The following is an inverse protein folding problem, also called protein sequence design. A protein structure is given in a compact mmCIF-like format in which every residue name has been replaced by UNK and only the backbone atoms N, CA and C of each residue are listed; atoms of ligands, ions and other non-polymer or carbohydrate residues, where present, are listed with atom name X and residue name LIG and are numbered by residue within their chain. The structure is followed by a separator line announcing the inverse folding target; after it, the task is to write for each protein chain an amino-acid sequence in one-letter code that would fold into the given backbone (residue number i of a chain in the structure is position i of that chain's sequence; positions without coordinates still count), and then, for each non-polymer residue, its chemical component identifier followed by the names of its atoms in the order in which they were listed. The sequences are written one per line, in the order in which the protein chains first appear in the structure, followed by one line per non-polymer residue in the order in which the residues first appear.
data_IF_718218427564
#
_entry.id   IF_718218427564
#
_cell.length_a   1.000
_cell.length_b   1.000
_cell.length_c   1.000
_cell.angle_alpha   90.00
_cell.angle_beta   90.00
_cell.angle_gamma   90.00
#
_symmetry.space_group_name_H-M   'P 1'
#
loop_
_entity.id
_entity.type
_entity.pdbx_description
1 polymer ?
#
# COMPACT_ATOMS: atom_id res chain seq x y z
N UNK A 1 20.38 0.69 13.92
CA UNK A 1 19.52 -0.19 13.54
C UNK A 1 19.38 0.42 11.76
N UNK A 2 19.51 -0.67 10.91
CA UNK A 2 19.14 -0.37 9.51
C UNK A 2 18.01 -0.64 8.99
N UNK A 3 17.32 -0.30 8.57
CA UNK A 3 15.69 -0.47 7.36
C UNK A 3 16.40 -0.39 5.81
N UNK A 4 15.74 -1.71 5.26
CA UNK A 4 15.82 -1.45 3.98
C UNK A 4 14.30 -1.32 3.08
N UNK A 5 14.17 -0.31 2.64
CA UNK A 5 12.45 -0.44 2.13
C UNK A 5 12.91 -0.36 0.33
N UNK A 6 11.92 -0.96 0.26
CA UNK A 6 11.94 -1.32 -1.42
C UNK A 6 10.95 -0.96 -1.50
N UNK A 7 10.97 0.06 -2.92
CA UNK A 7 9.98 0.93 -3.00
C UNK A 7 9.91 2.12 -2.79
N UNK A 8 10.57 2.83 -2.55
CA UNK A 8 10.85 4.05 -1.16
C UNK A 8 10.41 5.50 -2.02
N UNK A 9 10.20 5.15 -3.28
CA UNK A 9 10.14 6.43 -4.16
C UNK A 9 8.13 6.37 -4.07
N UNK A 10 7.67 5.38 -3.67
CA UNK A 10 6.99 5.23 -3.72
C UNK A 10 5.75 5.95 -2.73
N UNK A 11 4.58 5.60 -3.01
CA UNK A 11 3.30 6.72 -1.77
C UNK A 11 3.85 5.84 -0.58
N UNK A 12 3.35 4.80 -0.49
CA UNK A 12 3.90 3.96 0.93
C UNK A 12 5.42 4.27 1.53
N UNK A 13 6.53 3.61 0.68
CA UNK A 13 7.84 3.64 0.79
C UNK A 13 8.13 5.35 1.48
N UNK A 14 7.61 6.37 0.40
CA UNK A 14 7.85 7.68 1.11
C UNK A 14 7.69 7.97 2.49
N UNK A 15 6.18 7.47 2.84
CA UNK A 15 5.80 7.84 3.86
C UNK A 15 6.43 6.96 5.14
N UNK A 16 6.93 5.54 4.89
CA UNK A 16 7.75 4.52 5.74
C UNK A 16 9.25 5.46 5.46
N UNK A 17 9.87 6.08 4.98
CA UNK A 17 11.66 6.41 5.26
C UNK A 17 10.85 7.96 5.92
N UNK A 18 10.16 8.73 5.98
CA UNK A 18 9.69 9.81 7.35
C UNK A 18 9.82 9.12 8.67
N UNK A 19 8.56 7.77 8.32
CA UNK A 19 8.14 7.68 9.96
C UNK A 19 9.53 7.10 10.49
N UNK A 20 10.33 6.17 9.73
CA UNK A 20 11.34 5.41 10.48
C UNK A 20 13.01 6.37 10.99
N UNK A 21 12.58 7.46 9.90
CA UNK A 21 14.01 8.81 10.78
C UNK A 21 13.24 9.71 11.81
N UNK A 22 12.35 9.40 11.73
CA UNK A 22 11.46 10.12 12.92
C UNK A 22 11.75 9.41 14.05
N UNK A 23 11.96 7.93 13.57
CA UNK A 23 12.42 7.09 15.30
C UNK A 23 13.66 6.73 15.00
N UNK A 24 14.48 7.60 14.69
CA UNK A 24 15.90 7.31 14.30
C UNK A 24 16.99 5.84 13.85
N UNK A 25 15.84 5.85 13.25
CA UNK A 25 16.72 4.85 12.05
C UNK A 25 17.36 4.89 11.01
N UNK A 26 18.42 4.23 10.91
CA UNK A 26 19.03 4.13 9.18
C UNK A 26 18.24 3.92 8.11
N UNK A 27 18.13 4.70 7.11
CA UNK A 27 17.03 4.46 6.18
C UNK A 27 17.94 3.65 4.98
N UNK A 28 17.84 2.78 4.41
CA UNK A 28 18.30 2.62 2.97
C UNK A 28 16.80 2.31 2.07
N UNK A 29 16.61 2.82 1.06
CA UNK A 29 15.86 2.48 -0.26
C UNK A 29 16.56 2.37 -1.63
N UNK A 30 15.85 1.06 -1.95
CA UNK A 30 15.92 0.47 -3.13
C UNK A 30 15.36 1.12 -4.26
N UNK A 31 16.33 1.79 -5.39
CA UNK A 31 15.56 2.50 -6.66
C UNK A 31 15.77 2.35 -7.74
N UNK A 32 15.10 2.25 -9.12
CA UNK A 32 15.57 1.96 -10.02
C UNK A 32 16.14 3.34 -11.11
N UNK A 33 16.91 2.71 -11.98
CA UNK A 33 17.84 3.81 -12.63
C UNK A 33 16.87 5.27 -12.90
N UNK A 34 15.33 4.83 -13.11
CA UNK A 34 14.59 6.12 -13.73
C UNK A 34 13.30 5.96 -12.48
N UNK A 35 13.35 5.45 -11.52
CA UNK A 35 12.76 5.93 -10.63
C UNK A 35 12.25 7.64 -10.25
N UNK A 36 10.98 7.90 -10.10
CA UNK A 36 10.65 9.44 -9.93
C UNK A 36 11.24 9.82 -8.54
N UNK A 37 11.75 10.69 -8.19
CA UNK A 37 12.03 11.04 -6.79
C UNK A 37 11.86 12.18 -6.26
N UNK A 38 10.19 12.17 -6.79
CA UNK A 38 9.41 14.22 -6.42
C UNK A 38 8.99 13.14 -4.95
N UNK A 39 8.44 12.37 -4.70
CA UNK A 39 7.88 11.95 -3.13
C UNK A 39 8.79 11.83 -1.74
N UNK A 40 10.34 12.23 -2.43
CA UNK A 40 11.71 11.54 -1.52
C UNK A 40 12.64 12.64 -1.55
N UNK A 41 12.61 14.02 -2.18
CA UNK A 41 13.27 14.90 -2.41
C UNK A 41 14.01 15.45 -1.50
N UNK A 42 13.10 15.65 -0.36
CA UNK A 42 13.02 16.45 0.68
C UNK A 42 13.97 15.80 2.34
N UNK A 43 14.01 14.47 1.35
CA UNK A 43 14.99 13.19 2.30
C UNK A 43 16.38 13.01 2.06
N UNK A 44 16.69 12.97 0.85
CA UNK A 44 17.72 12.87 0.15
C UNK A 44 18.53 12.86 0.69
N UNK A 45 19.16 14.11 2.00
CA UNK A 45 20.42 14.38 2.85
C UNK A 45 20.44 13.12 3.71
N UNK A 46 18.99 12.47 3.93
CA UNK A 46 18.77 11.79 5.45
C UNK A 46 18.51 10.14 4.74
N UNK A 47 18.98 10.00 3.66
CA UNK A 47 18.33 8.67 3.19
C UNK A 47 19.62 8.45 2.23
N UNK A 48 19.66 6.91 2.33
CA UNK A 48 20.75 6.02 1.60
C UNK A 48 19.99 5.28 0.07
N UNK A 49 19.92 5.69 -0.33
CA UNK A 49 19.69 5.28 -2.19
C UNK A 49 20.92 4.15 -2.91
N UNK A 50 20.40 2.95 -2.80
CA UNK A 50 21.19 2.16 -3.69
C UNK A 50 20.17 1.71 -4.77
N UNK A 51 20.35 1.40 -5.97
CA UNK A 51 19.96 1.17 -7.26
C UNK A 51 19.90 -0.63 -7.19
N UNK A 52 18.78 -1.01 -7.57
CA UNK A 52 18.45 -2.27 -7.64
C UNK A 52 17.64 -3.00 -8.50
N UNK A 53 17.32 -3.57 -9.67
CA UNK A 53 16.08 -4.38 -10.25
C UNK A 53 16.01 -5.71 -9.43
N UNK A 54 14.44 -5.61 -8.83
CA UNK A 54 14.34 -6.46 -7.98
C UNK A 54 14.04 -7.75 -8.74
N UNK A 55 13.85 -7.89 -9.78
CA UNK A 55 13.97 -9.12 -10.82
C UNK A 55 14.83 -9.64 -10.70
N UNK A 56 16.37 -9.10 -10.61
CA UNK A 56 17.55 -10.08 -11.15
C UNK A 56 18.24 -10.34 -9.47
N UNK A 57 18.16 -11.45 -9.41
CA UNK A 57 18.97 -12.24 -8.54
C UNK A 57 20.36 -11.36 -7.65
N UNK A 58 21.06 -11.18 -8.95
CA UNK A 58 22.39 -10.65 -8.37
C UNK A 58 22.71 -9.10 -7.83
N UNK A 59 21.69 -8.45 -8.63
CA UNK A 59 20.95 -7.22 -7.93
C UNK A 59 20.40 -7.00 -6.39
N UNK A 60 19.74 -8.07 -6.66
CA UNK A 60 19.07 -8.03 -4.67
C UNK A 60 20.50 -8.50 -3.80
N UNK A 61 21.47 -9.32 -4.64
CA UNK A 61 22.15 -10.07 -3.62
C UNK A 61 23.44 -8.82 -3.48
N UNK A 62 23.62 -8.22 -4.37
CA UNK A 62 24.38 -7.02 -3.98
C UNK A 62 24.07 -5.82 -3.34
N UNK A 63 22.56 -5.80 -3.34
CA UNK A 63 21.83 -4.60 -2.31
C UNK A 63 22.11 -5.14 -0.81
N UNK A 64 21.72 -6.28 -0.85
CA UNK A 64 21.56 -6.66 0.60
C UNK A 64 22.89 -7.02 0.93
N UNK A 65 24.16 -7.32 0.29
CA UNK A 65 25.41 -7.28 0.83
C UNK A 65 26.14 -6.68 1.44
N UNK A 66 25.73 -5.32 0.65
CA UNK A 66 26.02 -3.94 0.87
C UNK A 66 25.21 -3.20 1.94
N UNK A 67 24.23 -3.12 2.16
CA UNK A 67 23.07 -2.59 3.20
C UNK A 67 23.17 -3.24 4.32
N UNK A 68 23.17 -4.75 4.13
CA UNK A 68 23.14 -5.74 5.90
C UNK A 68 22.04 -5.32 6.73
N UNK A 69 21.06 -4.99 6.21
CA UNK A 69 19.61 -4.27 6.85
C UNK A 69 19.08 -5.18 8.14
N UNK A 70 18.99 -4.68 9.49
CA UNK A 70 18.13 -5.29 10.36
C UNK A 70 16.45 -5.28 10.03
N UNK A 71 16.31 -4.22 9.42
CA UNK A 71 14.93 -4.84 8.67
C UNK A 71 14.84 -4.52 7.34
N UNK A 72 13.64 -5.38 6.88
CA UNK A 72 13.21 -5.19 5.33
C UNK A 72 11.71 -4.76 5.22
N UNK A 73 11.57 -3.44 4.89
CA UNK A 73 10.35 -3.33 4.21
C UNK A 73 10.32 -3.50 2.91
N UNK A 74 9.50 -4.44 2.51
CA UNK A 74 8.97 -5.03 0.98
C UNK A 74 7.73 -4.50 1.00
N UNK A 75 8.01 -2.96 -0.03
CA UNK A 75 6.82 -2.35 -0.38
C UNK A 75 6.62 -1.93 -1.74
N UNK A 76 7.99 -2.31 -2.87
CA UNK A 76 7.71 -2.18 -4.32
C UNK A 76 6.80 -3.69 -4.47
N UNK A 77 5.83 -2.99 -5.28
CA UNK A 77 5.07 -3.92 -6.05
C UNK A 77 4.27 -2.48 -7.41
N UNK A 78 3.82 -3.74 -8.40
CA UNK A 78 2.56 -3.44 -9.28
C UNK A 78 1.26 -3.38 -8.66
N UNK A 79 1.11 -2.15 -8.11
CA UNK A 79 -0.13 -2.30 -7.19
C UNK A 79 -1.51 -1.41 -7.83
N UNK A 80 -1.25 -1.60 -8.94
CA UNK A 80 -2.76 -0.53 -9.56
C UNK A 80 -3.61 -1.89 -10.39
N UNK A 81 -4.50 -1.78 -9.64
CA UNK A 81 -5.53 -3.50 -10.42
C UNK A 81 -5.74 -3.23 -12.01
N UNK A 82 -6.09 -2.10 -12.29
CA UNK A 82 -6.41 -2.11 -13.83
C UNK A 82 -5.20 -2.53 -14.61
N UNK A 83 -4.05 -1.82 -13.66
CA UNK A 83 -3.00 -2.24 -14.88
C UNK A 83 -2.74 -3.62 -14.85
N UNK A 84 -3.09 -4.32 -13.89
CA UNK A 84 -3.34 -6.15 -13.86
C UNK A 84 -3.50 -6.84 -15.18
N UNK A 85 -4.99 -6.28 -15.11
CA UNK A 85 -5.31 -6.90 -16.25
C UNK A 85 -5.43 -6.65 -17.64
N UNK A 86 -4.55 -5.59 -17.99
CA UNK A 86 -3.75 -5.25 -19.27
C UNK A 86 -2.36 -6.26 -19.16
N UNK A 87 -1.84 -6.36 -18.27
CA UNK A 87 -0.32 -6.92 -18.25
C UNK A 87 -0.34 -7.82 -17.17
N UNK A 88 -1.07 -9.16 -16.96
CA UNK A 88 -1.08 -9.82 -15.95
C UNK A 88 -0.21 -10.22 -16.02
N UNK A 89 0.85 -11.18 -16.82
CA UNK A 89 2.46 -11.82 -17.00
C UNK A 89 2.89 -10.58 -16.07
N UNK A 90 3.27 -9.31 -16.28
CA UNK A 90 4.09 -8.48 -15.59
C UNK A 90 3.70 -8.38 -14.57
N UNK A 91 2.89 -7.93 -13.97
CA UNK A 91 2.07 -7.77 -12.48
C UNK A 91 2.86 -9.37 -11.80
N UNK A 92 1.97 -10.32 -12.20
CA UNK A 92 3.18 -11.77 -11.48
C UNK A 92 4.02 -11.65 -11.20
N UNK A 93 5.24 -11.14 -12.16
CA UNK A 93 6.45 -11.79 -12.45
C UNK A 93 7.28 -10.30 -11.67
N UNK A 94 6.55 -9.34 -11.68
CA UNK A 94 7.25 -8.22 -10.95
C UNK A 94 6.81 -8.33 -9.32
N UNK A 95 5.78 -8.91 -8.68
CA UNK A 95 5.51 -8.88 -7.54
C UNK A 95 5.64 -10.19 -6.88
N UNK A 96 6.05 -11.15 -7.48
CA UNK A 96 6.59 -12.66 -7.30
C UNK A 96 7.69 -12.89 -7.40
N UNK A 97 8.69 -12.62 -8.27
CA UNK A 97 10.17 -13.06 -8.78
C UNK A 97 10.98 -11.94 -8.16
N UNK A 98 10.16 -10.80 -7.26
CA UNK A 98 11.00 -9.61 -6.31
C UNK A 98 11.26 -9.66 -5.16
N UNK A 99 9.92 -10.45 -4.95
CA UNK A 99 9.91 -10.94 -3.35
C UNK A 99 10.94 -12.38 -3.09
N UNK A 100 10.77 -13.31 -4.18
CA UNK A 100 11.63 -14.19 -4.04
C UNK A 100 12.61 -14.18 -4.03
N UNK A 101 13.53 -13.53 -4.94
CA UNK A 101 15.10 -13.41 -4.86
C UNK A 101 15.63 -12.34 -3.48
N UNK A 102 14.47 -11.55 -2.57
CA UNK A 102 14.86 -11.03 -1.44
C UNK A 102 14.66 -11.89 -0.92
N UNK A 103 14.04 -13.00 -0.60
CA UNK A 103 13.95 -14.08 0.57
C UNK A 103 14.99 -14.85 0.56
N UNK A 104 15.57 -15.34 -1.01
CA UNK A 104 16.98 -16.47 -1.61
C UNK A 104 17.90 -15.17 -1.05
N UNK A 105 18.07 -14.37 -1.31
CA UNK A 105 19.40 -13.48 -1.20
C UNK A 105 20.14 -13.40 0.70
N UNK A 106 18.59 -12.99 1.19
CA UNK A 106 18.43 -13.18 2.85
C UNK A 106 19.26 -14.96 3.46
N UNK A 107 18.33 -15.92 2.93
CA UNK A 107 18.51 -17.27 3.08
C UNK A 107 20.13 -17.43 2.92
N UNK A 108 20.41 -17.04 1.98
CA UNK A 108 22.14 -17.54 1.03
C UNK A 108 23.17 -16.32 2.24
N UNK A 109 23.13 -15.45 2.09
CA UNK A 109 23.80 -14.68 2.66
C UNK A 109 23.06 -14.83 4.63
N UNK A 110 22.58 -15.84 4.85
CA UNK A 110 22.28 -15.63 6.20
C UNK A 110 22.31 -14.66 7.12
N UNK A 111 21.44 -13.57 6.89
CA UNK A 111 21.16 -12.46 7.20
C UNK A 111 20.77 -12.51 8.75
N UNK A 112 20.49 -11.99 9.66
CA UNK A 112 19.49 -12.16 10.73
C UNK A 112 18.44 -10.92 10.77
N UNK A 113 17.66 -10.72 9.70
CA UNK A 113 16.46 -9.60 9.67
C UNK A 113 15.68 -9.82 9.66
N UNK A 114 14.31 -9.08 10.02
CA UNK A 114 13.01 -9.08 10.28
C UNK A 114 12.32 -8.67 8.89
N UNK A 115 11.64 -9.53 8.01
CA UNK A 115 11.01 -8.79 6.64
C UNK A 115 9.16 -8.63 6.64
N UNK A 116 9.07 -7.43 6.85
CA UNK A 116 7.19 -7.30 6.40
C UNK A 116 7.39 -7.30 4.89
N UNK A 117 6.20 -8.32 4.12
CA UNK A 117 5.59 -7.96 3.09
C UNK A 117 4.44 -6.99 3.17
N UNK A 118 3.98 -6.36 1.97
CA UNK A 118 2.79 -5.81 1.78
C UNK A 118 2.11 -6.23 1.00
N UNK A 119 0.95 -7.27 1.59
CA UNK A 119 0.04 -7.96 1.25
C UNK A 119 -1.01 -7.13 1.33
N UNK A 120 -2.56 -8.14 0.69
CA UNK A 120 -3.71 -6.93 -0.08
C UNK A 120 -5.17 -7.74 0.44
N UNK A 121 -6.16 -6.71 0.92
CA UNK A 121 -7.73 -7.21 1.06
C UNK A 121 -7.88 -7.64 -0.09
N UNK A 122 -7.28 -7.56 -1.38
CA UNK A 122 -7.23 -7.73 -2.62
C UNK A 122 -7.38 -9.56 -2.61
N UNK A 123 -6.76 -10.13 -1.86
CA UNK A 123 -6.59 -11.66 -2.03
C UNK A 123 -7.85 -11.92 -1.12
N UNK A 124 -8.46 -11.35 -0.34
CA UNK A 124 -9.97 -12.22 -0.04
C UNK A 124 -10.65 -11.99 -1.68
N UNK A 125 -10.45 -11.17 -2.10
CA UNK A 125 -11.43 -10.97 -3.50
C UNK A 125 -12.90 -11.09 -3.02
N UNK A 126 -13.65 -12.52 -3.60
CA UNK A 126 -15.12 -12.49 -3.65
C UNK A 126 -15.44 -12.77 -2.24
N UNK A 127 -16.47 -11.77 -1.21
CA UNK A 127 -16.35 -12.09 -0.06
C UNK A 127 -17.66 -12.26 -0.08
N UNK A 128 -18.70 -13.15 0.87
CA UNK A 128 -19.68 -13.07 1.04
C UNK A 128 -20.28 -12.33 2.02
N UNK A 129 -21.89 -12.01 2.11
CA UNK A 129 -22.54 -10.89 2.95
C UNK A 129 -22.19 -11.06 4.73
N UNK A 130 -22.24 -12.82 4.76
CA UNK A 130 -21.78 -13.21 6.55
C UNK A 130 -20.51 -13.08 6.50
N UNK A 131 -19.55 -12.85 5.16
CA UNK A 131 -18.01 -12.74 5.56
C UNK A 131 -17.88 -11.61 6.48
N UNK A 132 -18.48 -10.73 6.51
CA UNK A 132 -17.91 -9.10 6.99
C UNK A 132 -18.72 -8.58 8.48
N UNK A 133 -17.42 -8.23 8.78
CA UNK A 133 -16.16 -8.19 8.86
C UNK A 133 -14.90 -8.99 8.38
N UNK A 134 -14.13 -9.02 7.39
CA UNK A 134 -12.95 -9.97 6.88
C UNK A 134 -12.31 -10.16 8.10
N UNK A 135 -12.27 -11.28 8.40
CA UNK A 135 -10.59 -11.52 9.24
C UNK A 135 -9.39 -12.38 8.30
N UNK A 136 -8.86 -12.65 9.19
CA UNK A 136 -7.50 -13.19 8.33
C UNK A 136 -7.70 -14.55 7.99
N UNK A 137 -8.66 -15.40 8.73
CA UNK A 137 -8.95 -16.78 8.65
C UNK A 137 -10.62 -16.37 7.20
N UNK A 138 -11.31 -15.71 6.53
CA UNK A 138 -11.67 -15.36 5.32
C UNK A 138 -11.57 -16.22 4.11
N UNK A 139 -11.88 -17.10 3.99
CA UNK A 139 -11.12 -18.38 2.54
C UNK A 139 -10.70 -17.11 1.23
N UNK A 140 -9.59 -16.96 1.02
CA UNK A 140 -9.15 -16.68 -0.04
C UNK A 140 -9.35 -16.69 -1.57
N UNK A 141 -10.29 -15.64 -1.83
CA UNK A 141 -10.69 -16.13 -3.50
C UNK A 141 -10.67 -14.86 -4.26
N UNK A 142 -9.32 -14.48 -4.72
CA UNK A 142 -8.72 -13.35 -5.73
C UNK A 142 -9.43 -13.10 -6.41
N UNK A 143 -10.22 -11.94 -7.47
CA UNK A 143 -10.99 -11.37 -8.29
C UNK A 143 -10.00 -10.66 -9.58
N UNK A 144 -8.84 -11.02 -9.20
CA UNK A 144 -7.72 -10.10 -10.44
C UNK A 144 -6.60 -10.66 -10.61
N UNK A 145 -5.93 -10.58 -11.24
CA UNK A 145 -4.13 -10.97 -11.57
C UNK A 145 -3.71 -10.53 -10.33
N UNK A 146 -3.76 -8.91 -9.75
CA UNK A 146 -3.00 -8.16 -8.95
C UNK A 146 -3.28 -9.48 -7.50
N UNK A 147 -5.18 -9.63 -7.02
CA UNK A 147 -4.59 -10.27 -5.92
C UNK A 147 -4.38 -11.59 -5.99
N UNK A 148 -4.09 -12.40 -7.12
CA UNK A 148 -3.69 -13.83 -7.31
C UNK A 148 -1.91 -13.30 -6.96
N UNK A 149 -1.07 -12.49 -7.38
CA UNK A 149 0.05 -12.58 -7.29
C UNK A 149 0.07 -11.62 -5.61
N UNK A 150 -0.80 -11.14 -4.95
CA UNK A 150 -0.66 -10.68 -3.68
C UNK A 150 -0.57 -11.98 -2.67
N UNK A 151 -2.07 -13.10 -2.97
CA UNK A 151 -1.72 -14.36 -2.44
C UNK A 151 -0.47 -14.85 -2.77
N UNK A 152 -0.20 -14.98 -4.04
CA UNK A 152 1.48 -15.64 -4.17
C UNK A 152 2.76 -14.84 -2.72
N UNK A 153 2.59 -13.88 -2.68
CA UNK A 153 3.49 -13.20 -2.31
C UNK A 153 2.96 -13.63 -0.50
N UNK A 154 1.64 -13.99 -0.19
CA UNK A 154 1.28 -14.13 1.41
C UNK A 154 1.92 -14.95 1.76
N UNK A 155 1.41 -16.45 0.88
CA UNK A 155 2.04 -17.79 0.84
C UNK A 155 3.23 -17.99 0.95
N UNK A 156 4.31 -17.52 -0.16
CA UNK A 156 5.84 -17.55 -0.33
C UNK A 156 6.03 -17.39 1.50
N UNK A 157 5.08 -16.08 1.44
CA UNK A 157 6.02 -15.75 3.59
C UNK A 157 5.60 -16.81 4.08
N UNK A 158 4.94 -17.28 4.52
CA UNK A 158 4.07 -18.33 5.22
C UNK A 158 5.24 -19.24 4.81
N UNK A 159 5.29 -20.12 3.70
CA UNK A 159 6.44 -20.99 3.75
C UNK A 159 7.34 -20.28 3.63
N UNK A 160 8.33 -19.43 3.65
CA UNK A 160 9.54 -19.26 3.54
C UNK A 160 10.26 -19.38 4.90
N UNK A 161 9.25 -18.79 6.09
CA UNK A 161 9.13 -18.82 7.49
C UNK A 161 9.45 -20.30 8.06
N UNK A 162 8.08 -20.94 7.78
CA UNK A 162 7.85 -22.40 8.02
C UNK A 162 9.08 -23.49 7.25
N UNK A 163 9.78 -23.44 6.16
CA UNK A 163 10.78 -24.35 5.59
C UNK A 163 12.24 -24.19 6.08
N UNK A 164 12.36 -22.23 6.17
CA UNK A 164 13.66 -21.80 5.77
C UNK A 164 13.76 -21.20 8.11
N UNK A 165 12.91 -20.88 8.70
CA UNK A 165 13.19 -20.08 9.22
C UNK A 165 13.08 -18.65 9.58
N UNK A 166 12.85 -18.19 8.20
CA UNK A 166 13.15 -16.95 7.97
C UNK A 166 11.90 -15.73 8.79
N UNK A 167 12.05 -14.53 9.38
CA UNK A 167 11.45 -13.72 10.10
C UNK A 167 10.48 -13.05 9.29
N UNK A 168 9.37 -13.88 8.89
CA UNK A 168 8.45 -12.78 7.68
C UNK A 168 7.12 -12.44 8.19
N UNK A 169 6.88 -11.43 8.17
CA UNK A 169 5.82 -10.90 8.68
C UNK A 169 4.80 -10.51 7.47
N UNK A 170 3.21 -10.99 7.57
CA UNK A 170 2.43 -10.47 6.14
C UNK A 170 1.10 -9.40 6.58
N UNK A 171 1.14 -8.77 5.70
CA UNK A 171 0.06 -7.74 6.47
C UNK A 171 -0.98 -7.49 5.36
N UNK A 172 -1.89 -7.70 5.17
CA UNK A 172 -2.90 -7.84 4.36
C UNK A 172 -3.62 -6.16 4.66
N UNK A 173 -3.42 -5.54 3.77
CA UNK A 173 -3.82 -3.89 4.28
C UNK A 173 -4.86 -3.88 3.12
N UNK A 174 -6.00 -3.19 4.01
CA UNK A 174 -6.72 -2.89 3.53
C UNK A 174 -6.75 -1.24 2.44
N UNK A 175 -7.94 -1.14 1.90
CA UNK A 175 -7.97 0.33 1.22
C UNK A 175 -7.33 1.55 2.09
N UNK A 176 -6.15 2.50 1.34
CA UNK A 176 -5.36 3.47 2.36
C UNK A 176 -4.84 4.28 1.42
N UNK A 177 -5.00 5.28 2.15
CA UNK A 177 -4.93 6.80 0.98
C UNK A 177 -4.35 7.83 2.15
N UNK A 178 -4.08 9.47 1.12
CA UNK A 178 -3.17 10.51 1.65
C UNK A 178 -1.82 11.20 1.09
N UNK A 179 -1.77 11.82 1.28
CA UNK A 179 -0.91 12.61 0.48
C UNK A 179 0.20 11.97 0.12
N UNK A 180 0.55 12.39 -1.44
CA UNK A 180 1.50 11.43 -2.46
C UNK A 180 0.94 10.31 -3.35
N UNK A 181 -0.33 9.93 -2.64
CA UNK A 181 -1.43 9.10 -3.18
C UNK A 181 -1.71 9.13 -5.03
N UNK A 182 -1.23 8.09 -5.90
CA UNK A 182 -1.26 8.45 -7.23
C UNK A 182 -2.58 8.51 -7.70
N UNK A 183 -2.90 9.42 -8.80
CA UNK A 183 -3.67 10.22 -9.54
C UNK A 183 -4.74 9.32 -9.66
N UNK A 184 -4.41 8.34 -10.10
CA UNK A 184 -4.91 6.74 -10.68
C UNK A 184 -5.81 6.03 -9.62
N UNK A 185 -5.55 6.59 -8.24
CA UNK A 185 -6.99 5.94 -7.21
C UNK A 185 -7.74 6.74 -7.13
N UNK A 186 -8.80 6.75 -6.96
CA UNK A 186 -10.21 6.69 -6.66
C UNK A 186 -10.53 8.00 -5.31
N UNK A 187 -9.73 8.05 -4.37
CA UNK A 187 -9.71 9.23 -3.75
C UNK A 187 -8.62 10.64 -3.84
N UNK A 188 -7.29 9.67 -4.49
CA UNK A 188 -6.53 11.31 -4.98
C UNK A 188 -7.41 11.75 -6.70
N UNK A 189 -7.76 10.56 -6.99
CA UNK A 189 -8.26 11.36 -8.71
C UNK A 189 -9.51 12.46 -8.17
N UNK A 190 -9.82 12.21 -7.61
CA UNK A 190 -11.47 13.28 -6.86
C UNK A 190 -10.53 14.27 -6.48
N UNK A 191 -9.92 13.92 -5.51
CA UNK A 191 -8.58 15.18 -4.87
C UNK A 191 -8.26 16.23 -5.62
N UNK A 192 -7.59 15.54 -7.11
CA UNK A 192 -6.75 16.39 -7.98
C UNK A 192 -8.18 17.07 -8.22
N UNK A 193 -9.06 16.27 -9.24
CA UNK A 193 -10.10 16.91 -9.83
C UNK A 193 -10.69 18.63 -9.12
N UNK A 194 -10.82 18.32 -8.27
CA UNK A 194 -11.59 19.38 -7.03
C UNK A 194 -10.42 20.67 -7.11
N UNK A 195 -8.89 20.23 -7.12
CA UNK A 195 -8.02 20.98 -7.00
C UNK A 195 -7.91 21.87 -8.16
N UNK A 196 -7.89 20.64 -9.38
CA UNK A 196 -7.67 21.60 -10.73
C UNK A 196 -8.87 22.45 -11.30
N UNK A 197 -10.25 22.23 -10.71
CA UNK A 197 -11.33 22.84 -10.43
C UNK A 197 -11.45 24.26 -9.69
N UNK A 198 -10.99 24.40 -8.43
CA UNK A 198 -10.76 25.56 -7.79
C UNK A 198 -9.61 26.38 -8.59
N UNK A 199 -9.03 25.63 -8.99
CA UNK A 199 -7.70 26.57 -9.48
C UNK A 199 -8.17 27.11 -10.82
N UNK A 200 -8.98 26.96 -11.95
CA UNK A 200 -9.58 27.40 -12.97
C UNK A 200 -9.31 26.70 -13.82
N UNK A 201 -8.51 25.61 -13.59
CA UNK A 201 -8.12 24.53 -14.86
C UNK A 201 -9.00 23.86 -15.40
N UNK A 202 -10.02 23.28 -14.78
CA UNK A 202 -11.07 22.52 -14.96
C UNK A 202 -12.55 23.03 -15.18
N UNK A 203 -13.22 22.87 -15.88
CA UNK A 203 -14.77 23.26 -15.50
C UNK A 203 -15.24 22.29 -14.30
N UNK A 204 -16.43 22.75 -13.71
CA UNK A 204 -16.51 22.77 -12.28
C UNK A 204 -17.70 21.94 -12.37
N UNK A 205 -17.13 20.67 -13.82
CA UNK A 205 -17.81 19.37 -13.48
C UNK A 205 -16.82 17.56 -12.81
N UNK A 206 -17.24 16.89 -12.40
CA UNK A 206 -16.45 16.10 -11.70
C UNK A 206 -16.79 14.86 -11.82
N UNK A 207 -16.29 14.07 -12.98
CA UNK A 207 -16.23 12.77 -13.61
C UNK A 207 -16.42 11.25 -12.49
N UNK A 208 -17.33 10.18 -12.33
CA UNK A 208 -16.98 9.54 -11.23
C UNK A 208 -17.77 8.14 -12.08
N UNK A 209 -17.27 7.13 -11.30
CA UNK A 209 -17.38 5.30 -12.01
C UNK A 209 -18.79 5.26 -10.83
N UNK A 210 -18.08 3.85 -10.05
CA UNK A 210 -19.59 3.39 -9.00
C UNK A 210 -19.04 3.70 -7.91
N UNK A 211 -20.44 4.96 -7.66
CA UNK A 211 -20.15 5.23 -5.78
C UNK A 211 -20.95 4.28 -5.27
N UNK A 212 -21.33 3.17 -5.29
CA UNK A 212 -21.91 2.58 -4.48
C UNK A 212 -21.38 1.43 -3.93
N UNK A 213 -20.00 1.24 -4.02
CA UNK A 213 -18.92 0.41 -3.76
C UNK A 213 -18.27 0.69 -2.24
N UNK A 214 -18.70 -0.51 -1.27
CA UNK A 214 -18.01 0.12 0.13
C UNK A 214 -16.61 -0.37 0.54
N UNK A 215 -15.54 0.84 0.99
CA UNK A 215 -14.74 1.00 1.18
C UNK A 215 -14.01 0.85 2.63
N UNK A 216 -13.18 0.54 3.23
CA UNK A 216 -12.36 0.61 4.32
C UNK A 216 -11.20 1.07 4.09
N UNK A 217 -11.18 2.53 4.76
CA UNK A 217 -10.38 3.14 4.22
C UNK A 217 -9.15 3.69 5.83
N UNK A 218 -7.71 3.35 5.42
CA UNK A 218 -7.26 3.89 6.61
C UNK A 218 -5.91 5.16 6.21
N UNK A 219 -5.72 5.45 6.99
CA UNK A 219 -4.46 6.98 6.30
C UNK A 219 -3.15 6.21 6.50
N UNK A 220 -2.05 6.55 5.40
CA UNK A 220 -1.18 5.79 4.88
C UNK A 220 -0.08 5.73 6.49
N UNK A 221 -0.05 7.34 7.22
CA UNK A 221 0.58 7.44 8.07
C UNK A 221 0.55 6.21 9.42
N UNK A 222 -0.94 5.88 9.66
CA UNK A 222 -1.10 4.87 10.23
C UNK A 222 -0.57 3.46 9.87
N UNK A 223 -0.75 2.87 8.37
CA UNK A 223 -0.35 1.73 8.14
C UNK A 223 1.10 1.92 7.91
N UNK A 224 2.11 3.02 7.77
CA UNK A 224 3.33 2.68 7.96
C UNK A 224 3.74 2.28 9.39
N UNK A 225 2.85 3.35 10.70
CA UNK A 225 3.15 2.49 11.91
C UNK A 225 2.76 1.50 12.42
N UNK A 226 1.50 0.87 11.51
CA UNK A 226 1.51 -0.40 11.83
C UNK A 226 2.73 -1.71 11.20
N UNK A 227 2.76 -1.23 9.68
CA UNK A 227 4.02 -1.97 9.09
C UNK A 227 5.28 -1.98 10.11
N UNK A 228 5.75 -0.66 10.71
CA UNK A 228 6.91 -0.77 11.89
C UNK A 228 6.66 -2.04 13.36
N UNK A 229 5.22 -1.58 13.78
CA UNK A 229 5.38 -2.05 14.82
C UNK A 229 4.90 -3.96 14.69
N UNK A 230 4.41 -4.10 13.36
CA UNK A 230 4.52 -5.97 12.67
C UNK A 230 5.66 -6.48 12.83
N UNK A 231 6.79 -5.52 12.69
CA UNK A 231 8.43 -6.03 13.04
C UNK A 231 8.48 -6.45 14.34
N UNK A 232 8.27 -5.28 15.26
CA UNK A 232 8.45 -4.89 16.59
C UNK A 232 7.74 -5.92 17.70
N UNK A 233 6.63 -6.18 17.15
CA UNK A 233 5.36 -7.18 17.96
C UNK A 233 4.69 -8.34 17.76
N UNK A 234 5.04 -8.19 16.18
CA UNK A 234 4.20 -9.10 15.80
C UNK A 234 4.80 -10.74 15.82
N UNK A 235 4.07 -11.68 15.66
CA UNK A 235 4.25 -13.21 15.38
C UNK A 235 5.40 -13.41 14.17
N UNK A 236 6.39 -13.67 13.89
CA UNK A 236 6.82 -14.64 12.69
C UNK A 236 5.75 -15.38 12.02
N UNK A 237 6.02 -15.50 10.60
CA UNK A 237 5.25 -16.11 9.95
C UNK A 237 3.33 -16.13 10.46
N UNK A 238 3.28 -15.53 11.26
CA UNK A 238 1.56 -14.95 10.84
C UNK A 238 1.27 -13.90 9.86
N UNK A 239 -0.25 -14.00 9.45
CA UNK A 239 -0.95 -12.88 8.70
C UNK A 239 -1.78 -11.63 9.20
N UNK A 240 -1.56 -10.41 9.48
CA UNK A 240 -2.49 -9.34 10.04
C UNK A 240 -3.11 -8.38 9.23
N UNK A 241 -4.85 -8.75 9.16
CA UNK A 241 -5.23 -7.39 8.61
C UNK A 241 -4.97 -6.18 9.19
N UNK A 242 -4.68 -5.16 8.41
CA UNK A 242 -4.65 -3.76 8.65
C UNK A 242 -5.52 -3.07 7.91
N UNK A 243 -6.35 -2.41 8.84
CA UNK A 243 -7.75 -2.01 8.61
C UNK A 243 -8.67 -0.69 9.11
N UNK A 244 -8.95 -0.20 8.78
CA UNK A 244 -9.49 0.84 10.19
C UNK A 244 -11.01 0.31 10.82
N UNK A 245 -11.65 -0.55 10.04
CA UNK A 245 -12.79 -1.28 10.86
C UNK A 245 -13.96 -0.37 10.46
N UNK A 246 -14.13 0.53 9.52
CA UNK A 246 -15.34 1.00 9.12
C UNK A 246 -15.27 1.22 7.97
N UNK A 247 -16.32 1.41 7.06
CA UNK A 247 -16.02 1.06 5.68
C UNK A 247 -16.99 2.26 5.52
N UNK A 248 -17.47 3.30 4.14
CA UNK A 248 -18.19 4.23 4.06
C UNK A 248 -18.54 3.91 2.29
N UNK A 249 -19.25 4.58 1.32
CA UNK A 249 -19.35 4.19 0.19
C UNK A 249 -18.26 5.50 -0.49
N UNK A 250 -18.01 5.44 -1.69
CA UNK A 250 -17.34 5.93 -2.86
C UNK A 250 -18.04 7.52 -2.64
N UNK A 251 -19.25 7.35 -2.58
CA UNK A 251 -20.25 8.28 -2.69
C UNK A 251 -20.20 9.67 -1.29
N UNK A 252 -20.36 8.82 0.00
CA UNK A 252 -19.90 9.53 1.32
C UNK A 252 -18.74 10.06 1.31
N UNK A 253 -17.22 9.33 0.75
CA UNK A 253 -16.20 9.61 0.41
C UNK A 253 -16.02 11.32 -0.30
N UNK A 254 -16.82 10.99 -1.52
CA UNK A 254 -16.92 12.14 -2.62
C UNK A 254 -17.50 13.24 -2.26
N UNK A 255 -18.24 12.98 -0.94
CA UNK A 255 -19.32 14.40 -0.32
C UNK A 255 -18.47 14.80 0.40
N UNK A 256 -17.29 14.14 1.30
CA UNK A 256 -16.51 14.65 2.38
C UNK A 256 -15.63 15.41 1.61
N UNK A 257 -15.43 15.43 -0.01
CA UNK A 257 -14.29 16.35 -0.20
C UNK A 257 -14.52 17.27 -0.76
N UNK A 258 -16.20 16.85 -1.50
CA UNK A 258 -16.88 18.26 -2.40
C UNK A 258 -17.12 19.27 -1.05
N UNK A 259 -17.23 19.07 -0.03
CA UNK A 259 -17.95 19.65 1.35
C UNK A 259 -16.68 20.46 2.06
N UNK A 260 -15.35 20.23 1.44
CA UNK A 260 -13.96 20.90 1.58
C UNK A 260 -13.39 21.38 0.16
N UNK A 261 -14.24 21.15 -0.43
CA UNK A 261 -14.45 22.55 -1.96
C UNK A 261 -14.95 23.30 -1.65
N UNK A 262 -14.00 24.81 -2.44
CA UNK A 262 -14.79 26.14 -2.19
C UNK A 262 -15.62 26.38 -3.05
N UNK A 263 -15.73 25.65 -4.32
CA UNK A 263 -16.92 25.85 -5.43
C UNK A 263 -18.04 24.65 -5.52
N UNK A 264 -18.82 25.29 -6.36
CA UNK A 264 -19.92 24.26 -6.65
C UNK A 264 -19.66 23.23 -7.67
N UNK A 265 -19.11 21.84 -7.52
CA UNK A 265 -18.93 20.89 -8.39
C UNK A 265 -20.08 19.89 -8.68
N UNK A 266 -20.27 20.11 -10.16
CA UNK A 266 -21.75 19.03 -10.90
C UNK A 266 -20.84 17.74 -11.11
N UNK A 267 -21.96 16.75 -10.61
CA UNK A 267 -20.57 15.27 -10.78
C UNK A 267 -21.76 14.45 -11.64
N UNK A 268 -20.96 13.91 -12.19
CA UNK A 268 -21.60 13.21 -13.78
C UNK A 268 -21.24 12.13 -13.70
N UNK A 269 -21.97 11.00 -13.71
CA UNK A 269 -21.22 9.46 -13.74
C UNK A 269 -21.32 9.08 -15.62
N UNK A 270 -19.66 8.68 -15.08
CA UNK A 270 -19.25 8.37 -16.81
C UNK A 270 -19.04 6.97 -16.74
N UNK A 271 -19.55 6.01 -17.64
CA UNK A 271 -19.63 4.54 -17.90
C UNK A 271 -18.10 3.19 -18.36
N UNK A 272 -16.71 4.47 -18.71
CA UNK A 272 -15.92 4.43 -18.98
C UNK A 272 -14.77 4.05 -17.71
N UNK A 273 -15.72 4.57 -16.39
CA UNK A 273 -14.91 4.69 -15.26
C UNK A 273 -15.77 3.18 -14.53
N UNK A 274 -16.33 2.61 -15.17
CA UNK A 274 -16.83 0.90 -14.68
C UNK A 274 -15.79 0.29 -14.64
N UNK A 275 -15.55 -0.77 -13.80
CA UNK A 275 -14.65 -2.08 -14.00
C UNK A 275 -15.47 -3.30 -14.05
N UNK A 276 -15.59 -3.99 -14.62
CA UNK A 276 -15.82 -5.54 -15.02
C UNK A 276 -16.13 -6.32 -13.72
N UNK A 277 -15.59 -6.15 -13.17
CA UNK A 277 -15.80 -6.67 -11.53
C UNK A 277 -15.63 -5.67 -10.67
N UNK A 278 -16.79 -5.58 -9.61
CA UNK A 278 -16.01 -4.59 -8.26
C UNK A 278 -16.73 -5.42 -6.97
N UNK A 279 -15.80 -5.64 -6.30
CA UNK A 279 -16.06 -6.43 -4.58
C UNK A 279 -16.87 -4.82 -3.76
N UNK A 280 -18.34 -5.53 -3.74
CA UNK A 280 -19.39 -4.81 -3.16
C UNK A 280 -18.98 -4.00 -1.99
N UNK A 281 -18.14 -4.67 -0.82
CA UNK A 281 -18.10 -4.35 0.30
C UNK A 281 -16.72 -5.07 0.50
N UNK A 282 -15.62 -3.88 0.85
CA UNK A 282 -14.37 -4.55 1.57
C UNK A 282 -14.56 -3.55 2.82
N UNK A 283 -14.36 -4.45 3.89
CA UNK A 283 -14.62 -4.06 5.56
C UNK A 283 -13.56 -5.30 6.38
N UNK A 284 -12.50 -4.42 6.98
CA UNK A 284 -11.48 -5.38 7.43
C UNK A 284 -12.28 -5.47 9.01
N UNK A 285 -11.87 -6.80 9.84
CA UNK A 285 -11.23 -6.73 11.37
C UNK A 285 -9.71 -6.89 11.57
N UNK A 286 -9.62 -5.61 12.66
CA UNK A 286 -8.20 -5.61 12.90
C UNK A 286 -7.72 -6.01 14.04
N UNK A 287 -8.82 -6.85 14.53
CA UNK A 287 -8.72 -7.23 15.79
C UNK A 287 -7.35 -8.17 16.69
N UNK A 288 -7.23 -8.79 15.43
CA UNK A 288 -6.04 -9.82 15.99
C UNK A 288 -4.56 -9.16 15.69
N UNK A 289 -4.59 -8.08 15.07
CA UNK A 289 -3.37 -6.94 14.91
C UNK A 289 -3.43 -6.23 16.22
N UNK A 290 -4.58 -6.11 16.58
CA UNK A 290 -4.65 -5.06 18.04
C UNK A 290 -4.33 -5.07 19.28
N UNK A 291 -4.45 -7.25 19.41
CA UNK A 291 -4.39 -8.05 20.44
C UNK A 291 -2.75 -7.93 20.21
N UNK A 292 -2.08 -8.30 19.00
CA UNK A 292 -0.82 -8.58 18.72
C UNK A 292 0.14 -7.46 19.69
N UNK A 293 -0.21 -5.82 19.07
CA UNK A 293 0.39 -4.84 18.61
C UNK A 293 0.17 -3.90 19.33
N UNK A 294 -1.24 -3.90 20.18
CA UNK A 294 -1.73 -2.98 20.86
C UNK A 294 -2.39 -2.10 19.61
N UNK A 295 -2.06 -2.03 18.29
CA UNK A 295 -2.53 -0.62 17.09
C UNK A 295 -3.76 -0.73 16.74
N UNK A 296 -4.11 0.55 16.69
CA UNK A 296 -5.40 1.07 15.96
C UNK A 296 -5.27 2.28 15.69
N UNK A 297 -6.18 2.41 14.35
CA UNK A 297 -6.02 3.52 13.43
C UNK A 297 -6.47 4.85 14.35
N UNK A 298 -5.82 6.01 14.15
CA UNK A 298 -5.74 7.11 15.15
C UNK A 298 -5.47 8.16 14.68
N UNK A 299 -5.95 8.76 12.40
CA UNK A 299 -5.83 9.78 11.68
C UNK A 299 -7.54 9.33 11.38
N UNK A 300 -8.26 10.33 12.00
CA UNK A 300 -9.48 10.09 10.99
C UNK A 300 -9.94 10.53 9.46
N UNK A 301 -10.64 9.53 8.92
CA UNK A 301 -10.77 9.75 7.37
C UNK A 301 -10.93 10.90 7.06
N UNK A 302 -11.65 11.93 7.61
CA UNK A 302 -11.67 13.90 6.93
C UNK A 302 -10.45 14.35 6.79
N UNK A 303 -9.89 14.00 7.74
CA UNK A 303 -8.71 14.45 7.90
C UNK A 303 -7.31 14.18 6.85
N UNK A 304 -7.56 12.98 6.76
CA UNK A 304 -6.82 12.31 5.66
C UNK A 304 -7.35 12.84 4.20
N UNK A 305 -8.72 12.58 3.93
CA UNK A 305 -8.76 13.45 2.85
C UNK A 305 -8.70 14.80 2.55
N UNK A 306 -8.98 15.98 3.97
CA UNK A 306 -8.16 17.32 4.12
C UNK A 306 -6.42 17.24 3.29
N UNK A 307 -6.14 16.63 3.91
CA UNK A 307 -4.64 16.79 3.64
C UNK A 307 -4.47 16.09 2.72
N UNK A 308 -5.04 15.28 1.68
CA UNK A 308 -4.60 15.04 0.31
C UNK A 308 -4.95 16.00 -0.55
N UNK A 309 -6.31 16.66 -0.22
CA UNK A 309 -6.64 17.87 -1.53
C UNK A 309 -5.72 19.03 -1.23
N UNK A 310 -5.08 19.09 0.26
CA UNK A 310 -4.24 20.10 0.36
C UNK A 310 -3.07 19.69 -0.10
N UNK A 311 -2.38 18.30 -0.13
CA UNK A 311 -1.43 17.67 -1.24
C UNK A 311 -2.04 18.02 -2.65
N UNK A 312 -3.04 17.87 -3.26
CA UNK A 312 -3.02 18.58 -4.60
C UNK A 312 -3.46 19.98 -4.60
N UNK A 313 -3.96 20.93 -4.15
CA UNK A 313 -4.08 22.20 -4.23
C UNK A 313 -2.52 22.87 -4.30
N UNK A 314 -1.71 22.54 -3.42
CA UNK A 314 -0.34 22.55 -3.68
C UNK A 314 0.72 22.60 -5.35
N UNK A 315 -0.19 21.36 -5.77
CA UNK A 315 0.56 20.61 -7.62
C UNK A 315 0.11 20.99 -8.45
N UNK A 316 -1.24 21.59 -8.73
CA UNK A 316 -1.85 21.30 -9.86
C UNK A 316 -1.69 23.35 -10.30
#
# INVERSE_FOLDING_TARGET
MKALITGITGFVGSHMAEYLLQNNVEVFGSVRQRSPMDHIKHLLNDIHLVECELRDPFSVESLLTSTKPDLIFHLAAQSFVPTSWNSPIDTIHNNIAGQINIFEAVRQLKLDCKIQIACSSEEYGFVAPNEVPIKEENPIRPLSPYGVSKVAQDFLGYQYYHSYGLHVLRTRTFNHTGPRRGENFVTSNFAKQIAEIEKGNKQPVLYVGNLQAKRDFTDVRDVVRAYALALEKGVPGESYNIASGKCCTIEEMLNILLSLSKENIEVKEDSSRMRPSDVEILLGDYSKFHQATGWKPEIPFRQTLEDLLNYWRERV
#
